data_IF_553726421226
#
_entry.id   IF_553726421226
#
_cell.length_a   1.000
_cell.length_b   1.000
_cell.length_c   1.000
_cell.angle_alpha   90.00
_cell.angle_beta   90.00
_cell.angle_gamma   90.00
#
_symmetry.space_group_name_H-M   'P 1'
#
loop_
_entity.id
_entity.type
_entity.pdbx_description
1 polymer ?
#
# COMPACT_ATOMS: atom_id res chain seq x y z
N UNK A 1 -9.94 14.09 0.03
CA UNK A 1 -10.42 13.45 0.22
C UNK A 1 -9.48 13.56 1.29
N UNK A 2 -9.76 13.18 2.79
CA UNK A 2 -9.28 12.89 4.10
C UNK A 2 -8.93 11.10 4.17
N UNK A 3 -7.61 11.15 4.38
CA UNK A 3 -6.69 9.84 4.92
C UNK A 3 -6.12 9.60 5.94
N UNK A 4 -6.63 10.67 7.00
CA UNK A 4 -5.22 10.69 7.75
C UNK A 4 -4.93 9.57 9.20
N UNK A 5 -6.11 8.41 8.83
CA UNK A 5 -6.60 7.55 9.76
C UNK A 5 -5.58 6.26 9.24
N UNK A 6 -4.98 6.92 7.45
CA UNK A 6 -4.32 5.09 6.86
C UNK A 6 -3.29 4.93 7.58
N UNK A 7 -3.34 4.04 7.91
CA UNK A 7 -1.93 3.23 7.81
C UNK A 7 -1.94 1.60 6.92
N UNK A 8 -0.45 2.18 6.55
CA UNK A 8 -0.22 1.09 5.33
C UNK A 8 0.13 1.81 3.91
N UNK A 9 -0.04 2.98 3.46
CA UNK A 9 0.11 3.17 2.01
C UNK A 9 1.67 4.53 2.11
N UNK A 10 2.56 4.03 1.63
CA UNK A 10 4.07 5.11 1.18
C UNK A 10 3.69 6.37 1.21
N UNK A 11 4.61 7.32 1.01
CA UNK A 11 4.74 8.41 0.80
C UNK A 11 4.19 8.72 -0.71
N UNK A 12 5.31 8.15 -1.46
CA UNK A 12 5.15 8.15 -3.24
C UNK A 12 3.55 7.78 -3.40
N UNK A 13 3.32 6.70 -3.02
CA UNK A 13 2.00 5.98 -3.57
C UNK A 13 0.84 7.43 -3.22
N UNK A 14 0.67 7.87 -1.76
CA UNK A 14 -0.36 8.94 -1.83
C UNK A 14 0.14 10.14 -2.64
N UNK A 15 1.19 10.72 -3.30
CA UNK A 15 1.66 11.82 -4.16
C UNK A 15 1.11 11.26 -5.47
N UNK A 16 1.28 9.78 -5.31
CA UNK A 16 0.35 9.40 -7.14
C UNK A 16 -1.16 9.29 -7.03
N UNK A 17 -1.44 9.62 -5.82
CA UNK A 17 -3.36 9.70 -5.53
C UNK A 17 -3.89 8.19 -5.09
N UNK A 18 -3.10 7.62 -4.84
CA UNK A 18 -3.51 5.95 -4.58
C UNK A 18 -4.25 6.22 -2.47
N UNK A 19 -5.47 5.61 -2.54
CA UNK A 19 -5.91 6.28 -1.21
C UNK A 19 -7.17 4.75 -0.76
N UNK A 20 -6.75 4.49 0.46
CA UNK A 20 -7.45 3.58 1.42
C UNK A 20 -9.14 3.76 1.64
N UNK A 21 -9.76 3.60 0.44
CA UNK A 21 -11.44 3.61 0.65
C UNK A 21 -12.14 3.18 1.99
N UNK A 22 -11.19 2.41 2.30
CA UNK A 22 -11.65 1.79 3.78
C UNK A 22 -11.97 2.61 4.92
N UNK A 23 -10.72 3.68 4.89
CA UNK A 23 -10.14 4.68 5.98
C UNK A 23 -10.53 5.61 5.37
N UNK A 24 -10.82 6.32 4.55
CA UNK A 24 -10.68 7.49 3.72
C UNK A 24 -12.59 7.66 3.90
N UNK A 25 -12.48 9.32 4.24
CA UNK A 25 -13.46 10.23 4.08
C UNK A 25 -13.24 11.33 2.51
N UNK A 26 -14.54 11.44 2.03
CA UNK A 26 -14.64 12.15 0.79
C UNK A 26 -14.87 13.61 1.35
N UNK A 27 -14.67 14.37 1.08
CA UNK A 27 -14.65 15.84 1.84
C UNK A 27 -14.80 17.10 0.60
N UNK A 28 -15.68 16.37 -0.65
CA UNK A 28 -16.07 17.39 -1.58
C UNK A 28 -15.96 15.93 -2.90
N UNK A 29 -16.98 16.48 -4.02
CA UNK A 29 -16.83 15.67 -4.99
C UNK A 29 -15.79 14.87 -5.46
N UNK A 30 -15.97 13.64 -5.51
CA UNK A 30 -14.04 12.48 -6.00
C UNK A 30 -15.16 11.40 -7.29
N UNK A 31 -14.13 11.64 -8.19
CA UNK A 31 -14.29 9.72 -8.94
C UNK A 31 -12.64 9.20 -8.28
N UNK A 32 -13.50 7.66 -8.01
CA UNK A 32 -12.14 7.19 -7.57
C UNK A 32 -12.26 5.52 -8.32
N UNK A 33 -11.19 4.84 -8.61
CA UNK A 33 -11.30 3.93 -9.69
C UNK A 33 -10.81 2.75 -8.48
N UNK A 34 -10.86 1.45 -8.50
CA UNK A 34 -10.46 0.58 -7.96
C UNK A 34 -9.82 -0.18 -8.22
N UNK A 35 -8.20 0.03 -8.18
CA UNK A 35 -7.26 -0.99 -8.66
C UNK A 35 -7.13 -2.37 -7.93
N UNK A 36 -6.52 -3.13 -8.70
CA UNK A 36 -5.74 -4.84 -8.37
C UNK A 36 -5.04 -4.83 -7.05
N UNK A 37 -5.22 -5.42 -6.14
CA UNK A 37 -4.49 -5.20 -4.83
C UNK A 37 -2.85 -5.97 -4.80
N UNK A 38 -2.73 -6.74 -6.23
CA UNK A 38 -1.54 -7.73 -6.34
C UNK A 38 -1.06 -6.49 -6.93
N UNK A 39 -1.17 -5.57 -7.83
CA UNK A 39 -0.39 -4.48 -8.60
C UNK A 39 -0.21 -3.84 -7.37
N UNK A 40 -0.82 -3.07 -6.53
CA UNK A 40 -0.73 -2.01 -5.65
C UNK A 40 0.65 -2.54 -4.59
N UNK A 41 -0.10 -3.68 -4.44
CA UNK A 41 1.25 -4.81 -3.60
C UNK A 41 2.65 -4.48 -4.02
N UNK A 42 2.69 -5.35 -5.17
CA UNK A 42 4.41 -5.12 -5.59
C UNK A 42 4.62 -3.61 -6.22
N UNK A 43 3.75 -2.64 -6.22
CA UNK A 43 4.50 -1.23 -6.21
C UNK A 43 4.99 -0.58 -5.05
N UNK A 44 4.55 -1.26 -3.58
CA UNK A 44 4.44 -0.22 -2.76
C UNK A 44 5.87 -1.25 -2.11
N UNK A 45 5.50 -2.74 -2.18
CA UNK A 45 6.68 -3.33 -1.55
C UNK A 45 7.49 -4.46 -2.28
N UNK A 46 7.13 -4.36 -3.33
CA UNK A 46 8.04 -5.15 -4.16
C UNK A 46 9.55 -4.94 -4.38
N UNK A 47 9.97 -4.14 -4.16
CA UNK A 47 11.69 -3.58 -4.13
C UNK A 47 11.99 -4.13 -2.64
N UNK A 48 11.32 -4.04 -1.54
CA UNK A 48 11.64 -5.02 0.01
C UNK A 48 11.46 -6.62 -0.09
N UNK A 49 10.84 -7.13 -1.37
CA UNK A 49 10.16 -8.79 -0.98
C UNK A 49 11.80 -9.04 -2.41
N UNK A 50 11.93 -8.52 -3.03
CA UNK A 50 13.11 -8.59 -3.58
C UNK A 50 14.33 -9.10 -2.69
N UNK A 51 14.95 -8.62 -1.57
CA UNK A 51 15.81 -7.96 -0.56
C UNK A 51 15.38 -9.12 0.24
N UNK A 52 14.13 -9.55 0.01
CA UNK A 52 14.00 -11.06 1.70
C UNK A 52 14.49 -12.45 0.96
N UNK A 53 14.75 -12.29 -0.02
CA UNK A 53 15.15 -13.94 -0.95
C UNK A 53 16.64 -14.32 -0.77
N UNK A 54 17.30 -13.46 0.17
CA UNK A 54 18.92 -13.44 0.51
C UNK A 54 18.91 -13.36 1.95
N UNK A 55 18.48 -14.33 2.98
CA UNK A 55 18.80 -14.80 3.81
C UNK A 55 18.19 -16.34 4.30
N UNK A 56 18.55 -17.46 4.18
CA UNK A 56 18.10 -18.76 4.91
C UNK A 56 17.62 -18.52 6.37
N UNK A 57 16.89 -18.81 7.00
CA UNK A 57 16.16 -18.22 8.13
C UNK A 57 14.87 -18.44 8.08
N UNK A 58 14.14 -19.47 8.30
CA UNK A 58 12.85 -19.58 8.15
C UNK A 58 12.27 -19.08 9.71
N UNK A 59 11.10 -17.98 9.82
CA UNK A 59 11.20 -17.37 11.08
C UNK A 59 9.71 -18.50 11.71
N UNK A 60 9.86 -19.65 11.17
CA UNK A 60 9.42 -20.88 12.03
C UNK A 60 10.21 -22.24 12.87
N UNK A 61 11.66 -21.91 12.18
CA UNK A 61 12.44 -22.23 13.21
C UNK A 61 12.92 -21.91 14.32
N UNK A 62 12.34 -21.96 15.59
CA UNK A 62 12.32 -21.92 17.07
C UNK A 62 11.32 -22.80 17.53
#
# INVERSE_FOLDING_TARGET
MDQTAGIGLSKEMRDKGYGLLCVARATGDLEVETQDEDEVYEMQFGKYLGQVKSKAGSPFDI
#
